data_IF_844663153888
#
_entry.id   IF_844663153888
#
_cell.length_a   1.000
_cell.length_b   1.000
_cell.length_c   1.000
_cell.angle_alpha   90.00
_cell.angle_beta   90.00
_cell.angle_gamma   90.00
#
_symmetry.space_group_name_H-M   'P 1'
#
loop_
_entity.id
_entity.type
_entity.pdbx_description
1 polymer ?
#
# COMPACT_ATOMS: atom_id res chain seq x y z
N UNK A 1 -2.19 7.74 9.70
CA UNK A 1 -3.48 7.54 9.00
C UNK A 1 -3.78 6.01 8.70
N UNK A 2 -4.58 5.25 8.59
CA UNK A 2 -4.80 3.79 8.13
C UNK A 2 -5.08 3.73 6.81
N UNK A 3 -3.80 2.66 6.48
CA UNK A 3 -3.69 2.19 4.80
C UNK A 3 -4.28 0.76 4.56
N UNK A 4 -5.09 -0.14 5.67
CA UNK A 4 -5.30 -1.16 5.63
C UNK A 4 -7.36 -0.74 5.56
N UNK A 5 -7.93 -1.49 4.39
CA UNK A 5 -9.09 -1.60 4.37
C UNK A 5 -10.27 -2.82 3.92
N UNK A 6 -11.33 -2.67 4.76
CA UNK A 6 -11.92 -4.24 4.09
C UNK A 6 -12.20 -3.52 2.31
N UNK A 7 -12.54 -4.63 1.90
CA UNK A 7 -12.40 -4.18 0.45
C UNK A 7 -14.26 -3.80 0.36
N UNK A 8 -15.31 -3.49 0.92
CA UNK A 8 -16.76 -3.36 1.44
C UNK A 8 -16.33 -1.86 1.78
N UNK A 9 -15.63 -1.78 2.76
CA UNK A 9 -14.96 0.19 3.53
C UNK A 9 -14.28 0.97 2.26
N UNK A 10 -13.15 0.35 1.52
CA UNK A 10 -12.50 1.09 0.69
C UNK A 10 -12.95 2.56 -0.04
N UNK A 11 -12.28 3.69 -0.04
CA UNK A 11 -12.88 4.73 -0.46
C UNK A 11 -12.67 4.63 -1.97
N UNK A 12 -13.54 5.60 -2.58
CA UNK A 12 -13.67 5.57 -4.22
C UNK A 12 -12.39 5.93 -5.14
N UNK A 13 -11.58 6.72 -4.56
CA UNK A 13 -10.23 7.36 -4.31
C UNK A 13 -8.94 6.55 -4.20
N UNK A 14 -9.49 5.16 -3.75
CA UNK A 14 -8.59 4.23 -3.33
C UNK A 14 -8.79 2.76 -4.61
N UNK A 15 -10.19 2.65 -5.23
CA UNK A 15 -10.44 1.81 -6.22
C UNK A 15 -9.12 0.83 -6.83
N UNK A 16 -8.47 1.87 -7.36
CA UNK A 16 -7.31 1.46 -8.23
C UNK A 16 -6.20 0.32 -6.95
N UNK A 17 -6.37 0.74 -5.83
CA UNK A 17 -5.59 -0.62 -5.17
C UNK A 17 -5.80 -2.07 -5.17
N UNK A 18 -7.53 -2.45 -5.80
CA UNK A 18 -7.86 -3.58 -5.16
C UNK A 18 -6.81 -4.50 -6.74
N UNK A 19 -7.46 -4.07 -7.93
CA UNK A 19 -6.54 -4.86 -8.49
C UNK A 19 -5.04 -5.12 -8.82
N UNK A 20 -4.56 -3.60 -8.16
CA UNK A 20 -3.06 -3.54 -7.84
C UNK A 20 -2.39 -5.00 -6.87
N UNK A 21 -3.60 -4.65 -5.87
CA UNK A 21 -2.74 -5.96 -4.99
C UNK A 21 -3.05 -7.18 -5.25
N UNK A 22 -4.15 -7.34 -6.10
CA UNK A 22 -4.30 -8.92 -6.84
C UNK A 22 -3.27 -9.08 -7.67
N UNK A 23 -2.59 -8.15 -8.41
CA UNK A 23 -1.74 -8.23 -9.42
C UNK A 23 -0.12 -8.46 -8.31
N UNK A 24 0.03 -7.83 -7.91
CA UNK A 24 0.86 -7.60 -7.07
C UNK A 24 1.60 -8.82 -6.21
N UNK A 25 0.73 -9.30 -5.72
CA UNK A 25 0.52 -10.58 -4.63
C UNK A 25 0.61 -11.96 -5.25
N UNK A 26 0.85 -11.92 -6.57
CA UNK A 26 1.02 -12.76 -7.28
C UNK A 26 2.76 -12.85 -7.69
N UNK A 27 3.13 -11.77 -7.82
CA UNK A 27 4.54 -11.89 -8.50
C UNK A 27 5.75 -11.45 -7.36
N UNK A 28 5.07 -10.84 -6.01
CA UNK A 28 6.17 -10.21 -4.94
C UNK A 28 6.40 -11.38 -4.18
N UNK A 29 7.84 -11.25 -3.35
CA UNK A 29 7.97 -12.13 -2.56
C UNK A 29 6.70 -11.96 -1.18
N UNK A 30 6.50 -13.46 -0.84
CA UNK A 30 5.87 -13.21 0.72
C UNK A 30 6.76 -12.79 1.99
N UNK A 31 6.07 -11.80 2.84
CA UNK A 31 7.19 -11.49 3.92
C UNK A 31 5.79 -12.01 4.84
N UNK A 32 6.53 -12.26 5.58
CA UNK A 32 5.96 -13.60 6.87
C UNK A 32 6.59 -13.02 8.10
N UNK A 33 7.29 -11.97 8.35
CA UNK A 33 8.04 -11.47 9.60
C UNK A 33 8.05 -10.11 9.49
N UNK A 34 8.34 -9.60 10.29
CA UNK A 34 8.35 -8.06 10.66
C UNK A 34 9.91 -7.48 10.79
N UNK A 35 9.62 -6.39 10.03
CA UNK A 35 10.96 -5.49 9.96
C UNK A 35 10.97 -4.02 10.09
N UNK A 36 12.09 -3.33 10.54
CA UNK A 36 11.97 -2.30 10.62
C UNK A 36 11.36 -1.29 9.53
N UNK A 37 10.88 -0.34 9.49
CA UNK A 37 10.21 0.97 8.52
C UNK A 37 11.23 1.61 7.83
N UNK A 38 10.82 1.99 6.51
CA UNK A 38 11.75 2.54 5.95
C UNK A 38 12.24 4.36 7.11
N UNK A 39 13.37 4.08 6.49
CA UNK A 39 14.39 5.34 7.22
C UNK A 39 13.29 6.70 7.37
N UNK A 40 12.42 7.35 6.30
CA UNK A 40 11.59 8.58 5.59
C UNK A 40 9.91 8.11 6.48
N UNK A 41 9.84 7.07 6.77
CA UNK A 41 8.47 6.71 7.39
C UNK A 41 7.74 7.37 7.50
N UNK A 42 8.02 8.09 8.43
CA UNK A 42 7.30 10.00 9.30
C UNK A 42 7.29 10.76 8.18
N UNK A 43 8.48 10.93 7.28
CA UNK A 43 7.94 12.01 6.33
C UNK A 43 6.52 11.46 5.35
N UNK A 44 6.80 10.72 4.69
CA UNK A 44 5.47 9.94 4.11
C UNK A 44 4.00 10.12 4.42
N UNK A 45 3.85 9.73 5.82
CA UNK A 45 3.21 9.62 6.87
C UNK A 45 1.80 10.68 6.42
N UNK A 46 0.78 10.36 5.77
CA UNK A 46 -0.26 11.45 5.49
C UNK A 46 -0.23 12.10 3.99
N UNK A 47 1.02 12.07 3.79
CA UNK A 47 1.00 12.76 2.09
C UNK A 47 -0.24 12.05 1.07
N UNK A 48 -0.53 12.64 0.45
CA UNK A 48 -1.64 12.18 -0.81
C UNK A 48 -0.77 11.54 -2.15
N UNK A 49 -1.52 10.83 -3.11
CA UNK A 49 -1.37 10.71 -4.16
C UNK A 49 0.49 9.58 -4.29
N UNK A 50 0.66 9.26 -3.51
CA UNK A 50 2.01 8.16 -3.60
C UNK A 50 2.06 7.29 -4.33
N UNK A 51 0.89 6.87 -4.82
CA UNK A 51 0.68 5.79 -5.81
C UNK A 51 1.98 5.89 -7.26
N UNK A 52 2.04 7.08 -7.63
CA UNK A 52 3.20 7.28 -8.31
C UNK A 52 5.05 7.68 -8.22
N UNK A 53 5.06 6.64 -6.69
CA UNK A 53 6.51 6.61 -6.40
C UNK A 53 6.59 5.24 -6.06
N UNK A 54 4.98 3.92 -6.51
CA UNK A 54 5.42 2.52 -6.13
C UNK A 54 6.39 1.93 -7.31
N UNK A 55 7.11 1.01 -6.30
CA UNK A 55 8.11 -0.07 -7.37
C UNK A 55 7.98 -0.80 -7.58
N UNK A 56 7.86 -1.47 -8.86
CA UNK A 56 7.25 -3.08 -8.99
C UNK A 56 8.38 -3.99 -9.18
#
# INVERSE_FOLDING_TARGET
MDAIFSEDELPEDQAVFLELNAELAEVWPNISEMKEAPADAEEWTGKPNKLQYLER
#
